data_IF_164563430138
#
_entry.id   IF_164563430138
#
_cell.length_a   1.000
_cell.length_b   1.000
_cell.length_c   1.000
_cell.angle_alpha   90.00
_cell.angle_beta   90.00
_cell.angle_gamma   90.00
#
_symmetry.space_group_name_H-M   'P 1'
#
loop_
_entity.id
_entity.type
_entity.pdbx_description
1 polymer ?
#
# COMPACT_ATOMS: atom_id res chain seq x y z
N UNK A 1 6.44 -8.27 15.82
CA UNK A 1 6.42 -9.96 15.16
C UNK A 1 7.74 -9.91 14.75
N UNK A 2 8.51 -8.96 14.16
CA UNK A 2 10.11 -9.60 13.86
C UNK A 2 10.72 -10.27 15.48
N UNK A 3 10.88 -10.02 16.09
CA UNK A 3 11.43 -10.17 17.45
C UNK A 3 11.01 -11.50 18.28
N UNK A 4 9.51 -11.38 17.78
CA UNK A 4 8.84 -12.36 18.98
C UNK A 4 8.49 -11.68 20.55
N UNK A 5 8.52 -10.02 20.69
CA UNK A 5 8.88 -9.62 21.57
C UNK A 5 7.29 -8.73 22.09
N UNK A 6 7.02 -8.59 22.93
CA UNK A 6 5.54 -7.89 23.30
C UNK A 6 5.80 -6.34 22.82
N UNK A 7 4.97 -5.71 23.04
CA UNK A 7 4.69 -4.41 22.49
C UNK A 7 5.08 -3.56 24.05
N UNK A 8 5.38 -2.03 24.01
CA UNK A 8 6.07 -1.51 25.33
C UNK A 8 3.86 -1.30 25.35
N UNK A 9 4.11 -1.13 26.88
CA UNK A 9 2.85 -1.35 27.76
C UNK A 9 1.79 0.02 26.92
N UNK A 10 2.64 1.13 26.64
CA UNK A 10 1.60 2.21 25.76
C UNK A 10 1.08 1.94 24.82
N UNK A 11 1.80 0.94 24.17
CA UNK A 11 1.32 0.53 22.91
C UNK A 11 0.04 -1.22 23.34
N UNK A 12 -0.36 -1.75 24.13
CA UNK A 12 -0.51 -2.81 24.23
C UNK A 12 -2.01 -3.05 23.69
N UNK A 13 -3.07 -1.83 23.70
CA UNK A 13 -3.52 -1.63 23.24
C UNK A 13 -4.26 -2.81 21.80
N UNK A 14 -2.78 -2.52 21.13
CA UNK A 14 -2.92 -3.10 19.92
C UNK A 14 -2.25 -4.51 20.01
N UNK A 15 -2.23 -5.45 21.12
CA UNK A 15 -1.55 -6.50 21.36
C UNK A 15 -1.66 -7.90 20.60
N UNK A 16 -3.48 -7.48 20.64
CA UNK A 16 -4.42 -8.93 20.56
C UNK A 16 -4.14 -8.81 18.75
N UNK A 17 -4.03 -7.60 17.96
CA UNK A 17 -4.08 -7.65 16.77
C UNK A 17 -2.29 -8.37 16.14
N UNK A 18 -1.37 -7.73 16.94
CA UNK A 18 -0.42 -8.51 16.78
C UNK A 18 0.01 -10.36 17.29
N UNK A 19 -0.87 -10.33 17.94
CA UNK A 19 -0.81 -11.88 18.55
C UNK A 19 -1.43 -12.44 17.51
N UNK A 20 -2.67 -12.09 17.11
CA UNK A 20 -3.46 -13.00 15.81
C UNK A 20 -2.77 -12.60 14.44
N UNK A 21 -1.71 -11.68 14.59
CA UNK A 21 -1.00 -11.95 12.84
C UNK A 21 0.35 -13.13 13.16
N UNK A 22 1.18 -13.00 14.80
CA UNK A 22 1.78 -14.03 15.11
C UNK A 22 1.52 -15.70 15.31
N UNK A 23 0.22 -15.66 15.33
CA UNK A 23 -0.65 -17.33 15.16
C UNK A 23 -0.92 -17.31 14.11
N UNK A 24 -0.54 -16.60 13.01
CA UNK A 24 -0.76 -17.10 11.05
C UNK A 24 0.35 -17.94 11.32
N UNK A 25 0.12 -19.07 10.51
CA UNK A 25 1.01 -19.82 10.12
C UNK A 25 1.85 -19.06 8.37
N UNK A 26 3.22 -19.85 8.32
CA UNK A 26 3.38 -19.21 6.92
C UNK A 26 4.86 -18.67 7.60
N UNK A 27 5.50 -18.36 6.02
CA UNK A 27 6.92 -17.32 6.40
C UNK A 27 6.16 -15.79 6.62
N UNK A 28 6.57 -15.55 7.70
CA UNK A 28 6.72 -13.79 7.95
C UNK A 28 7.87 -13.25 7.42
N UNK A 29 7.81 -12.01 6.80
CA UNK A 29 8.71 -10.79 6.43
C UNK A 29 8.20 -9.55 7.24
N UNK A 30 9.40 -9.08 7.22
CA UNK A 30 8.81 -7.35 8.28
C UNK A 30 9.35 -6.76 7.05
N UNK A 31 8.72 -5.53 6.28
CA UNK A 31 9.68 -4.04 5.78
C UNK A 31 10.11 -4.61 4.56
N UNK A 32 9.31 -5.58 4.35
CA UNK A 32 9.74 -6.35 2.83
C UNK A 32 9.94 -5.35 1.25
N UNK A 33 11.09 -5.33 0.84
CA UNK A 33 11.23 -4.24 0.31
C UNK A 33 11.00 -5.05 -1.36
N UNK A 34 10.22 -4.61 -2.22
CA UNK A 34 9.59 -5.26 -3.46
C UNK A 34 10.33 -4.23 -4.90
N UNK A 35 10.34 -4.55 -5.43
CA UNK A 35 10.71 -3.48 -6.73
C UNK A 35 10.15 -4.69 -8.01
N UNK A 36 9.73 -3.63 -8.87
CA UNK A 36 9.21 -4.80 -10.44
C UNK A 36 9.90 -3.78 -11.22
N UNK A 37 10.46 -3.99 -12.41
CA UNK A 37 10.71 -3.09 -13.49
C UNK A 37 9.57 -2.86 -14.68
N UNK A 38 9.76 -2.35 -15.84
CA UNK A 38 8.75 -1.96 -16.58
C UNK A 38 7.51 -3.07 -17.08
N UNK A 39 8.16 -4.20 -17.12
CA UNK A 39 7.68 -5.24 -17.66
C UNK A 39 6.96 -6.46 -16.39
N UNK A 40 7.13 -5.31 -15.30
CA UNK A 40 5.93 -5.93 -14.06
C UNK A 40 6.62 -7.24 -13.60
N UNK A 41 7.89 -7.63 -14.18
CA UNK A 41 8.76 -8.53 -13.36
C UNK A 41 9.19 -8.02 -12.20
N UNK A 42 9.56 -9.19 -11.25
CA UNK A 42 10.00 -9.15 -10.13
C UNK A 42 11.70 -8.45 -10.22
N UNK A 43 11.95 -7.78 -9.36
CA UNK A 43 13.60 -7.37 -9.64
C UNK A 43 14.10 -6.75 -7.83
N UNK A 44 14.87 -6.40 -7.64
CA UNK A 44 15.96 -5.71 -6.61
C UNK A 44 15.18 -4.81 -6.22
N UNK A 45 15.20 -4.24 -5.33
CA UNK A 45 14.31 -2.99 -4.50
C UNK A 45 15.63 -1.42 -5.42
N UNK A 46 16.23 -2.12 -5.02
CA UNK A 46 17.92 -1.10 -6.00
C UNK A 46 18.55 -1.29 -7.04
N UNK A 47 17.47 -2.57 -8.01
CA UNK A 47 18.19 -2.85 -9.16
C UNK A 47 18.51 -1.36 -9.92
N UNK A 48 18.93 -1.10 -11.03
CA UNK A 48 19.53 -0.26 -11.87
C UNK A 48 17.50 -0.19 -13.09
N UNK A 49 17.65 -0.93 -12.73
CA UNK A 49 16.03 -1.35 -13.90
C UNK A 49 14.68 -0.99 -13.16
N UNK A 50 14.46 -0.62 -12.05
CA UNK A 50 13.73 -1.23 -11.48
C UNK A 50 12.71 -0.17 -11.29
N UNK A 51 11.10 -0.21 -11.56
CA UNK A 51 10.44 0.60 -12.10
C UNK A 51 9.71 1.11 -11.17
N UNK A 52 9.09 -0.17 -10.27
CA UNK A 52 8.08 0.34 -9.40
C UNK A 52 8.80 -0.31 -8.16
N UNK A 53 8.49 0.63 -7.33
CA UNK A 53 8.83 0.23 -5.35
C UNK A 53 7.88 0.04 -4.14
N UNK A 54 8.43 -0.76 -3.53
CA UNK A 54 7.19 -1.31 -2.20
C UNK A 54 7.88 -1.64 -1.15
N UNK A 55 7.27 -0.91 -0.02
CA UNK A 55 7.62 -1.48 1.40
C UNK A 55 6.54 -1.86 1.47
N UNK A 56 6.55 -3.32 2.27
CA UNK A 56 5.45 -3.79 2.85
C UNK A 56 6.00 -4.33 4.13
N UNK A 57 5.28 -3.62 5.50
CA UNK A 57 5.50 -3.47 6.60
C UNK A 57 4.95 -5.37 6.95
N UNK A 58 4.46 -5.74 7.07
CA UNK A 58 3.87 -7.11 6.98
C UNK A 58 3.60 -7.83 5.73
N UNK A 59 4.46 -8.63 5.39
CA UNK A 59 4.14 -9.84 5.05
C UNK A 59 4.20 -11.63 4.96
N UNK A 60 3.09 -12.29 5.11
CA UNK A 60 3.08 -13.79 5.69
C UNK A 60 2.62 -14.28 4.57
N UNK A 61 3.40 -15.44 3.78
CA UNK A 61 3.37 -16.38 3.07
C UNK A 61 3.14 -17.71 3.47
N UNK A 62 1.66 -18.08 3.22
CA UNK A 62 1.36 -19.52 3.37
C UNK A 62 1.04 -20.55 2.60
N UNK A 63 1.35 -21.29 1.58
CA UNK A 63 1.08 -21.79 0.39
C UNK A 63 0.98 -21.32 -0.82
N UNK A 64 -0.35 -21.03 -1.06
CA UNK A 64 -1.16 -20.00 -1.96
C UNK A 64 -1.96 -18.76 -1.34
N UNK A 65 -1.82 -18.68 -0.48
CA UNK A 65 -2.15 -17.34 0.30
C UNK A 65 -1.13 -16.37 0.82
N UNK A 66 -1.52 -14.93 0.94
CA UNK A 66 -0.34 -14.23 1.52
C UNK A 66 -1.30 -13.18 1.81
N UNK A 67 -0.79 -13.17 3.48
CA UNK A 67 -1.33 -11.70 4.00
C UNK A 67 -0.50 -11.13 4.06
N UNK A 68 -1.26 -9.55 4.05
CA UNK A 68 -0.14 -7.70 3.81
C UNK A 68 -0.72 -7.04 4.53
N UNK A 69 -0.11 -6.30 5.39
CA UNK A 69 -0.36 -5.59 6.76
C UNK A 69 0.17 -4.53 6.66
N UNK A 70 -0.08 -3.29 6.19
CA UNK A 70 0.58 -1.64 6.35
C UNK A 70 -0.22 -1.46 7.19
N UNK A 71 0.44 -0.94 8.61
CA UNK A 71 0.52 -0.50 9.86
C UNK A 71 0.55 1.11 9.56
N UNK A 72 -0.76 2.01 9.92
CA UNK A 72 -1.64 3.49 10.33
C UNK A 72 -1.67 4.06 11.80
N UNK A 73 -0.56 5.00 11.97
CA UNK A 73 -0.89 6.31 13.22
C UNK A 73 -1.86 7.10 13.30
N UNK A 74 -2.69 7.34 12.13
CA UNK A 74 -3.69 8.28 11.75
C UNK A 74 -5.25 7.51 12.82
N UNK A 75 -5.80 8.77 13.25
CA UNK A 75 -6.91 9.00 14.15
C UNK A 75 -7.91 8.41 13.57
N UNK A 76 -7.94 8.17 12.63
CA UNK A 76 -9.57 7.77 11.71
C UNK A 76 -8.97 6.87 10.32
N UNK A 77 -9.83 6.50 9.75
CA UNK A 77 -9.59 5.03 8.83
C UNK A 77 -10.56 5.57 7.29
N UNK A 78 -10.90 7.07 8.06
CA UNK A 78 -12.05 7.60 6.83
C UNK A 78 -11.84 7.88 5.66
N UNK A 79 -10.42 8.26 5.28
CA UNK A 79 -9.53 8.88 4.38
C UNK A 79 -8.66 7.04 3.95
N UNK A 80 -8.88 6.19 4.49
CA UNK A 80 -8.29 5.43 3.80
C UNK A 80 -7.83 4.92 2.65
N UNK A 81 -6.85 4.45 1.73
CA UNK A 81 -6.76 4.39 0.08
C UNK A 81 -6.58 3.30 -0.27
N UNK A 82 -7.50 2.72 -0.38
CA UNK A 82 -7.56 0.96 -0.79
C UNK A 82 -6.43 0.95 -1.73
N UNK A 83 -6.16 1.56 -2.71
CA UNK A 83 -5.45 1.48 -3.69
C UNK A 83 -3.82 1.06 -3.51
N UNK A 84 -3.54 1.34 -2.32
CA UNK A 84 -2.14 1.19 -1.64
C UNK A 84 -2.50 -0.29 -1.81
N UNK A 85 -3.67 -1.38 -1.51
CA UNK A 85 -3.46 -2.44 -0.59
C UNK A 85 -3.07 -2.89 -2.25
N UNK A 86 -4.29 -2.39 -3.36
CA UNK A 86 -4.06 -3.24 -4.55
C UNK A 86 -2.83 -3.16 -5.22
N UNK A 87 -1.99 -2.41 -5.02
CA UNK A 87 -0.51 -2.17 -5.66
C UNK A 87 0.57 -3.57 -4.67
N UNK A 88 -0.16 -3.39 -3.29
CA UNK A 88 0.58 -4.51 -2.95
C UNK A 88 0.72 -5.50 -2.73
N UNK A 89 -0.73 -5.73 -3.29
CA UNK A 89 -1.01 -7.35 -3.72
C UNK A 89 -0.85 -8.23 -4.98
N UNK A 90 -0.97 -6.42 -5.89
CA UNK A 90 0.03 -6.84 -7.90
C UNK A 90 1.60 -6.96 -7.05
N UNK A 91 2.44 -6.45 -6.37
CA UNK A 91 3.76 -6.60 -6.17
C UNK A 91 4.29 -8.64 -5.17
N UNK A 92 3.23 -8.31 -4.62
CA UNK A 92 3.37 -9.94 -3.80
C UNK A 92 3.05 -10.78 -4.72
N UNK A 93 1.98 -10.80 -5.76
CA UNK A 93 2.10 -11.99 -6.96
C UNK A 93 3.14 -11.90 -7.65
N UNK A 94 3.86 -11.02 -7.98
CA UNK A 94 4.85 -11.10 -8.76
C UNK A 94 6.26 -11.61 -8.27
N UNK A 95 6.46 -11.34 -6.84
CA UNK A 95 7.73 -11.59 -6.15
C UNK A 95 7.34 -13.18 -5.37
N UNK A 96 5.86 -13.56 -5.19
CA UNK A 96 5.44 -14.97 -4.86
C UNK A 96 4.35 -15.53 -6.20
N UNK A 97 5.30 -16.52 -6.91
CA UNK A 97 4.09 -17.07 -7.85
C UNK A 97 3.36 -17.70 -7.51
N UNK A 98 3.51 -18.80 -6.02
CA UNK A 98 2.96 -19.54 -5.61
C UNK A 98 0.80 -19.44 -5.03
N UNK A 99 1.32 -17.93 -4.93
CA UNK A 99 0.62 -17.00 -4.04
C UNK A 99 -0.96 -16.56 -5.38
N UNK A 100 -1.78 -17.50 -5.03
CA UNK A 100 -3.14 -17.12 -5.50
C UNK A 100 -4.15 -16.09 -5.12
N UNK A 101 -3.83 -15.66 -3.46
CA UNK A 101 -4.81 -15.22 -2.95
C UNK A 101 -3.86 -14.18 -2.19
N UNK A 102 -4.32 -13.06 -2.53
CA UNK A 102 -3.95 -11.53 -1.13
C UNK A 102 -4.78 -11.15 -0.51
N UNK A 103 -4.88 -11.76 0.84
CA UNK A 103 -5.62 -11.10 2.46
C UNK A 103 -5.08 -9.45 2.31
N UNK A 104 -5.32 -8.23 2.10
CA UNK A 104 -4.73 -6.84 2.37
C UNK A 104 -5.66 -6.28 3.49
N UNK A 105 -4.70 -5.56 4.23
CA UNK A 105 -5.61 -4.81 5.87
C UNK A 105 -4.42 -3.41 5.66
N UNK A 106 -4.92 -2.53 5.85
CA UNK A 106 -4.65 -1.25 6.42
C UNK A 106 -5.02 -1.31 8.09
N UNK A 107 -4.21 -1.39 9.17
CA UNK A 107 -4.27 -1.68 10.64
C UNK A 107 -4.01 -0.17 10.51
N UNK A 108 -5.11 0.04 11.38
CA UNK A 108 -5.20 1.47 11.86
C UNK A 108 -4.99 1.83 13.67
N UNK A 109 -3.67 1.13 14.14
CA UNK A 109 -3.21 1.02 15.29
C UNK A 109 -3.84 1.44 16.65
N UNK A 110 -4.10 3.19 15.69
CA UNK A 110 -4.62 4.62 17.37
C UNK A 110 -5.92 4.42 17.53
N UNK A 111 -6.89 4.28 16.63
CA UNK A 111 -8.09 4.17 16.60
C UNK A 111 -8.54 2.69 16.37
N UNK A 112 -7.59 1.25 16.39
CA UNK A 112 -8.38 0.25 16.67
C UNK A 112 -9.19 -0.23 15.53
N UNK A 113 -9.13 0.60 14.13
CA UNK A 113 -9.76 0.28 12.83
C UNK A 113 -9.14 -0.41 11.61
N UNK A 114 -9.79 -1.77 11.13
CA UNK A 114 -9.27 -2.53 9.90
C UNK A 114 -9.80 -2.22 8.47
N UNK A 115 -9.27 -1.69 7.41
CA UNK A 115 -9.64 -1.60 6.35
C UNK A 115 -9.02 -2.83 5.57
N UNK A 116 -10.00 -3.59 4.76
CA UNK A 116 -9.43 -5.05 3.93
C UNK A 116 -9.92 -4.93 3.12
N UNK A 117 -8.96 -5.56 1.99
CA UNK A 117 -8.86 -6.19 0.11
C UNK A 117 -8.88 -7.51 0.70
N UNK A 118 -9.45 -8.09 -0.55
CA UNK A 118 -9.14 -9.39 -0.86
C UNK A 118 -8.85 -9.20 -2.35
N UNK A 119 -7.71 -9.81 -2.82
CA UNK A 119 -7.46 -9.46 -4.34
C UNK A 119 -6.58 -11.35 -4.65
N UNK A 120 -7.25 -11.51 -6.15
CA UNK A 120 -7.01 -13.03 -6.72
C UNK A 120 -6.12 -12.83 -7.79
N UNK A 121 -5.12 -13.63 -7.60
CA UNK A 121 -4.23 -13.58 -9.24
C UNK A 121 -5.06 -13.67 -10.42
N UNK A 122 -5.93 -13.92 -10.28
CA UNK A 122 -6.37 -14.38 -11.70
C UNK A 122 -7.26 -12.47 -12.05
N UNK A 123 -7.01 -11.66 -11.53
CA UNK A 123 -7.60 -10.84 -11.41
C UNK A 123 -6.83 -9.38 -11.55
N UNK A 124 -5.00 -10.19 -11.49
CA UNK A 124 -3.97 -9.45 -11.76
C UNK A 124 -3.98 -8.89 -13.12
N UNK A 125 -4.11 -9.33 -14.48
CA UNK A 125 -4.26 -8.11 -15.75
C UNK A 125 -5.04 -6.83 -15.35
N UNK A 126 -6.19 -7.43 -15.14
CA UNK A 126 -7.39 -6.26 -14.95
C UNK A 126 -6.96 -5.13 -13.75
N UNK A 127 -5.99 -5.35 -13.35
CA UNK A 127 -5.61 -4.49 -11.88
C UNK A 127 -4.93 -4.00 -12.01
N UNK A 128 -3.74 -4.44 -12.96
CA UNK A 128 -2.38 -3.41 -13.68
C UNK A 128 -3.28 -3.02 -15.02
N UNK A 129 -4.13 -3.00 -15.59
CA UNK A 129 -4.32 -2.30 -17.19
C UNK A 129 -5.25 -1.29 -15.87
N UNK A 130 -5.85 -0.91 -15.08
CA UNK A 130 -6.38 -0.06 -14.24
C UNK A 130 -5.13 1.20 -13.98
N UNK A 131 -4.02 0.18 -13.43
CA UNK A 131 -3.30 1.11 -12.78
C UNK A 131 -2.12 1.76 -13.53
N UNK A 132 -1.60 0.80 -14.95
CA UNK A 132 -1.12 1.49 -15.84
C UNK A 132 -1.53 2.51 -16.94
N UNK A 133 -3.00 2.57 -16.96
CA UNK A 133 -4.15 3.77 -17.46
C UNK A 133 -3.67 5.06 -16.28
N UNK A 134 -3.82 5.03 -15.11
CA UNK A 134 -3.31 6.50 -14.29
C UNK A 134 -1.93 6.94 -14.62
N UNK A 135 -0.79 5.69 -14.63
CA UNK A 135 0.44 6.11 -14.74
C UNK A 135 0.66 6.76 -15.83
N UNK A 136 -0.12 6.47 -17.60
CA UNK A 136 -0.27 6.59 -18.68
C UNK A 136 -0.39 8.38 -18.78
N UNK A 137 -1.57 8.38 -17.65
CA UNK A 137 -2.11 9.85 -17.68
C UNK A 137 -1.24 10.84 -16.80
N UNK A 138 -0.47 9.92 -15.89
CA UNK A 138 0.54 11.20 -15.40
C UNK A 138 1.81 11.49 -15.90
N UNK A 139 2.24 10.14 -17.08
CA UNK A 139 2.93 10.40 -17.74
C UNK A 139 3.04 11.93 -19.14
N UNK A 140 1.65 11.58 -19.62
CA UNK A 140 1.37 12.06 -20.25
C UNK A 140 0.93 13.86 -19.84
N UNK A 141 0.66 14.06 -18.62
CA UNK A 141 0.99 15.27 -18.10
C UNK A 141 2.65 15.64 -17.78
N UNK A 142 3.40 14.75 -17.27
CA UNK A 142 4.93 15.10 -17.20
C UNK A 142 4.90 15.49 -18.38
N UNK A 143 5.04 14.80 -19.61
CA UNK A 143 5.75 15.13 -20.50
C UNK A 143 5.09 15.86 -21.15
N UNK A 144 4.05 16.76 -21.37
CA UNK A 144 3.63 17.99 -22.12
C UNK A 144 3.36 18.97 -20.83
N UNK A 145 4.00 18.73 -19.67
CA UNK A 145 4.21 20.39 -18.66
C UNK A 145 2.57 20.50 -18.37
N UNK A 146 1.30 19.70 -18.20
CA UNK A 146 0.13 19.84 -18.14
C UNK A 146 -0.34 19.07 -16.58
N UNK A 147 -0.71 20.03 -15.97
CA UNK A 147 -1.05 19.65 -14.43
C UNK A 147 -2.25 20.35 -14.39
N UNK A 148 -3.25 19.49 -14.47
CA UNK A 148 -4.66 19.92 -14.14
C UNK A 148 -5.16 19.67 -12.75
N UNK A 149 -6.06 20.97 -12.01
CA UNK A 149 -5.90 21.24 -10.52
C UNK A 149 -6.58 19.87 -10.27
N UNK A 150 -7.05 19.38 -9.33
CA UNK A 150 -7.47 18.90 -8.64
C UNK A 150 -8.37 19.14 -7.19
N UNK A 151 -9.23 20.43 -7.81
CA UNK A 151 -9.35 20.75 -6.58
C UNK A 151 -10.34 19.51 -5.21
N UNK A 152 -10.41 20.42 -3.75
CA UNK A 152 -10.99 19.57 -2.99
C UNK A 152 -11.05 20.60 -1.83
N UNK A 153 -11.37 20.04 -0.85
CA UNK A 153 -11.41 20.77 0.47
C UNK A 153 -10.46 21.22 1.18
N UNK A 154 -9.39 20.79 0.81
CA UNK A 154 -7.61 20.66 1.33
C UNK A 154 -7.82 22.30 0.43
N UNK A 155 -8.13 22.65 -0.78
CA UNK A 155 -8.00 24.31 -1.45
C UNK A 155 -8.68 25.56 -0.62
N UNK A 156 -9.52 25.27 0.54
CA UNK A 156 -10.05 26.02 1.35
C UNK A 156 -9.26 26.80 2.66
N UNK A 157 -8.68 25.69 3.01
CA UNK A 157 -7.84 26.14 4.75
C UNK A 157 -6.96 25.51 4.72
N UNK A 158 -5.61 24.89 3.74
CA UNK A 158 -4.42 23.63 3.87
C UNK A 158 -3.68 24.02 2.61
N UNK A 159 -4.06 24.56 1.41
CA UNK A 159 -3.04 24.63 0.73
C UNK A 159 -2.41 26.01 0.90
N UNK A 160 -1.17 25.87 0.28
CA UNK A 160 0.08 26.58 0.61
C UNK A 160 0.39 27.35 -0.44
N UNK A 161 -0.57 27.42 -1.80
CA UNK A 161 -0.38 28.04 -3.20
C UNK A 161 -1.25 29.30 -3.07
N UNK A 162 -1.24 30.57 -2.43
CA UNK A 162 -1.96 31.32 -2.54
C UNK A 162 -2.34 31.93 -3.81
N UNK A 163 -1.57 31.89 -4.87
CA UNK A 163 -1.95 32.21 -6.05
C UNK A 163 -2.60 31.54 -7.04
N UNK A 164 -2.98 30.43 -6.30
CA UNK A 164 -3.58 29.53 -7.35
C UNK A 164 -5.87 30.09 -6.76
N UNK A 165 -6.06 30.32 -8.18
CA UNK A 165 -6.98 30.44 -8.49
C UNK A 165 -8.08 29.67 -7.83
N UNK A 166 -7.49 28.17 -7.46
CA UNK A 166 -8.81 27.55 -6.64
C UNK A 166 -8.60 27.62 -4.95
N UNK A 167 -7.64 28.45 -4.57
CA UNK A 167 -7.29 28.75 -3.20
C UNK A 167 -8.87 29.76 -2.54
N UNK A 168 -9.41 28.95 -1.46
CA UNK A 168 -9.83 29.91 -0.80
C UNK A 168 -9.99 30.58 0.22
N UNK A 169 -8.57 30.91 0.17
CA UNK A 169 -8.27 32.11 0.86
C UNK A 169 -8.40 33.47 0.33
N UNK A 170 -8.35 33.69 -1.00
CA UNK A 170 -9.14 34.38 -1.74
C UNK A 170 -9.89 35.22 -1.97
#
# INVERSE_FOLDING_TARGET
IRDGKDLPAKYSYAQGAMDSLNAKQGRKLCEEKLGLTADLEPCGFFDDNVWFRGIVDLVIVDDDVAWVVDYKTGKSAKYADKGQLELMALTVFAHFPNVQTVKAALLFVVCTAIVKGTYHRASNSTLWEKWLSKYAKMQSAADNDVWNPRTSGLCRRHCAVLECVHNGRN
#
